data_IF_434158526344
#
_entry.id   IF_434158526344
#
_cell.length_a   1.000
_cell.length_b   1.000
_cell.length_c   1.000
_cell.angle_alpha   90.00
_cell.angle_beta   90.00
_cell.angle_gamma   90.00
#
_symmetry.space_group_name_H-M   'P 1'
#
loop_
_entity.id
_entity.type
_entity.pdbx_description
1 polymer ?
#
# COMPACT_ATOMS: atom_id res chain seq x y z
N UNK A 1 -69.16 20.48 34.23
CA UNK A 1 -70.08 20.13 32.68
C UNK A 1 -69.36 19.67 31.63
N UNK A 2 -68.46 18.09 31.30
CA UNK A 2 -68.30 17.69 29.72
C UNK A 2 -66.60 18.29 29.46
N UNK A 3 -65.83 17.75 28.78
CA UNK A 3 -65.51 16.19 28.55
C UNK A 3 -64.26 16.23 28.11
N UNK A 4 -63.76 14.89 28.27
CA UNK A 4 -62.43 14.47 27.22
C UNK A 4 -62.80 14.23 26.09
N UNK A 5 -61.12 14.39 25.46
CA UNK A 5 -61.43 13.27 24.09
C UNK A 5 -59.61 13.45 23.51
N UNK A 6 -58.29 12.26 24.18
CA UNK A 6 -57.37 12.48 23.13
C UNK A 6 -57.45 12.21 21.84
N UNK A 7 -56.58 13.06 20.66
CA UNK A 7 -56.31 11.88 19.35
C UNK A 7 -54.86 12.51 18.70
N UNK A 8 -53.92 11.29 18.84
CA UNK A 8 -52.80 11.21 17.94
C UNK A 8 -51.67 12.47 17.19
N UNK A 9 -50.34 12.10 17.85
CA UNK A 9 -49.31 12.19 17.19
C UNK A 9 -49.40 12.80 15.40
N UNK A 10 -48.81 13.64 14.71
CA UNK A 10 -47.50 13.15 13.69
C UNK A 10 -46.27 14.26 14.05
N UNK A 11 -45.17 13.57 14.46
CA UNK A 11 -43.68 13.71 14.64
C UNK A 11 -43.43 13.37 13.03
N UNK A 12 -43.23 14.82 12.45
CA UNK A 12 -42.49 14.79 10.89
C UNK A 12 -40.90 14.19 10.84
N UNK A 13 -41.34 12.90 10.58
CA UNK A 13 -40.24 12.25 10.17
C UNK A 13 -39.30 13.87 9.03
N UNK A 14 -38.20 14.38 9.48
CA UNK A 14 -37.34 15.01 8.78
C UNK A 14 -36.48 14.04 7.79
N UNK A 15 -36.87 13.60 6.75
CA UNK A 15 -35.70 13.41 5.41
C UNK A 15 -34.55 12.55 5.98
N UNK A 16 -34.67 11.23 5.95
CA UNK A 16 -33.45 10.49 5.92
C UNK A 16 -32.75 10.42 4.98
N UNK A 17 -31.76 11.51 4.90
CA UNK A 17 -30.28 11.26 3.91
C UNK A 17 -29.87 10.14 4.33
N UNK A 18 -29.94 9.10 3.71
CA UNK A 18 -29.23 7.87 3.59
C UNK A 18 -27.53 7.77 3.36
N UNK A 19 -27.42 8.51 4.65
CA UNK A 19 -25.66 8.86 4.50
C UNK A 19 -24.86 7.29 4.34
N UNK A 20 -24.19 7.25 3.24
CA UNK A 20 -23.28 6.48 3.03
C UNK A 20 -22.49 6.61 3.94
N UNK A 21 -22.71 5.68 5.21
CA UNK A 21 -22.08 6.05 6.14
C UNK A 21 -20.32 5.60 5.87
N UNK A 22 -19.97 6.34 5.36
CA UNK A 22 -17.80 6.34 5.42
C UNK A 22 -17.49 6.56 7.03
N UNK A 23 -17.00 5.25 7.03
CA UNK A 23 -16.13 5.29 8.23
C UNK A 23 -15.70 6.78 8.77
N UNK A 24 -15.62 6.83 10.54
CA UNK A 24 -15.72 8.25 11.38
C UNK A 24 -14.28 7.97 10.96
N UNK A 25 -13.85 9.43 10.84
CA UNK A 25 -12.34 10.11 10.71
C UNK A 25 -12.27 9.81 12.15
N UNK A 26 -12.42 9.86 13.24
CA UNK A 26 -12.28 9.54 14.70
C UNK A 26 -13.47 8.53 15.47
N UNK A 27 -12.90 7.51 16.18
CA UNK A 27 -14.01 6.55 16.78
C UNK A 27 -14.88 7.71 17.62
N UNK A 28 -16.05 7.52 17.26
CA UNK A 28 -16.98 8.38 18.18
C UNK A 28 -16.90 7.42 19.04
N UNK A 29 -16.96 7.49 20.37
CA UNK A 29 -16.88 7.10 22.30
C UNK A 29 -17.73 6.00 22.22
N UNK A 30 -18.65 5.55 21.29
CA UNK A 30 -19.83 4.64 21.70
C UNK A 30 -19.70 3.02 21.25
N UNK A 31 -18.31 3.22 20.27
CA UNK A 31 -18.18 1.65 20.26
C UNK A 31 -17.08 1.58 20.74
N UNK A 32 -16.66 1.18 21.98
CA UNK A 32 -15.65 0.95 23.29
C UNK A 32 -15.59 -0.50 23.03
N UNK A 33 -15.51 -0.76 21.58
CA UNK A 33 -15.59 -2.78 21.32
C UNK A 33 -14.67 -2.90 20.48
N UNK A 34 -14.47 -4.37 20.25
CA UNK A 34 -13.90 -5.01 19.28
C UNK A 34 -14.08 -5.40 17.96
N UNK A 35 -13.77 -5.54 16.87
CA UNK A 35 -14.21 -5.44 15.60
C UNK A 35 -15.22 -6.40 15.20
N UNK A 36 -15.25 -7.49 15.82
CA UNK A 36 -16.47 -8.39 16.00
C UNK A 36 -17.80 -7.77 16.11
N UNK A 37 -17.70 -7.37 17.84
CA UNK A 37 -19.08 -6.58 18.39
C UNK A 37 -19.82 -5.58 17.37
N UNK A 38 -18.61 -5.12 16.42
CA UNK A 38 -19.63 -3.82 15.53
C UNK A 38 -19.60 -4.51 14.45
N UNK A 39 -19.50 -5.43 13.81
CA UNK A 39 -19.85 -6.07 12.52
C UNK A 39 -20.60 -6.59 12.94
N UNK A 40 -21.14 -7.11 14.05
CA UNK A 40 -22.31 -7.91 14.90
C UNK A 40 -23.64 -7.08 14.66
N UNK A 41 -23.30 -5.47 15.10
CA UNK A 41 -24.12 -4.27 15.17
C UNK A 41 -24.58 -4.32 13.70
N UNK A 42 -23.54 -4.02 12.83
CA UNK A 42 -24.13 -3.65 11.44
C UNK A 42 -24.89 -4.51 11.10
N UNK A 43 -24.83 -5.91 11.19
CA UNK A 43 -25.35 -6.89 10.26
C UNK A 43 -26.68 -7.06 10.84
N UNK A 44 -27.03 -6.68 11.99
CA UNK A 44 -28.16 -6.41 12.74
C UNK A 44 -29.16 -5.70 12.12
N UNK A 45 -28.19 -4.30 12.14
CA UNK A 45 -29.46 -3.29 11.42
C UNK A 45 -29.48 -3.28 9.67
N UNK A 46 -28.72 -4.61 8.95
CA UNK A 46 -29.11 -4.85 7.72
C UNK A 46 -29.38 -3.55 6.98
N UNK A 47 -28.79 -2.71 6.77
CA UNK A 47 -28.72 -1.38 5.73
C UNK A 47 -28.04 -2.22 4.65
N UNK A 48 -28.47 -1.65 3.78
CA UNK A 48 -27.91 -2.39 2.13
C UNK A 48 -27.27 -0.83 1.90
N UNK A 49 -26.09 -0.90 1.76
CA UNK A 49 -24.81 0.06 1.57
C UNK A 49 -24.23 0.32 2.72
N UNK A 50 -24.27 0.04 3.78
CA UNK A 50 -23.77 0.10 5.18
C UNK A 50 -22.55 -0.75 4.85
N UNK A 51 -21.26 0.01 5.38
CA UNK A 51 -19.72 -0.97 5.39
C UNK A 51 -19.70 -1.75 6.32
N UNK A 52 -19.61 -2.79 5.82
CA UNK A 52 -19.13 -3.91 6.66
C UNK A 52 -17.47 -4.17 7.43
N UNK A 53 -16.98 -4.17 8.44
CA UNK A 53 -15.64 -3.85 9.09
C UNK A 53 -15.27 -5.56 8.51
N UNK A 54 -14.08 -6.02 8.13
CA UNK A 54 -13.47 -7.01 8.08
C UNK A 54 -12.41 -7.03 9.64
N UNK A 55 -12.55 -8.10 10.11
CA UNK A 55 -11.92 -8.33 11.72
C UNK A 55 -10.54 -9.44 11.10
N UNK A 56 -9.85 -8.92 12.23
CA UNK A 56 -9.06 -10.42 12.16
C UNK A 56 -9.05 -11.28 13.20
N UNK A 57 -8.60 -12.59 12.98
CA UNK A 57 -8.68 -13.59 13.80
C UNK A 57 -8.22 -13.50 15.58
N UNK A 58 -7.99 -12.53 16.06
CA UNK A 58 -7.77 -12.24 17.38
C UNK A 58 -9.10 -10.82 17.72
N UNK A 59 -9.80 -10.57 16.63
CA UNK A 59 -10.75 -9.90 16.80
C UNK A 59 -10.31 -8.20 16.71
N UNK A 60 -9.28 -7.76 16.53
CA UNK A 60 -8.87 -6.76 16.04
C UNK A 60 -9.68 -6.39 14.72
N UNK A 61 -9.47 -5.53 14.31
CA UNK A 61 -9.61 -4.34 12.61
C UNK A 61 -8.52 -4.83 11.96
N UNK A 62 -8.89 -5.34 10.71
CA UNK A 62 -7.67 -5.54 9.70
C UNK A 62 -7.50 -4.43 8.98
N UNK A 63 -6.11 -4.36 8.76
CA UNK A 63 -5.09 -3.35 8.31
C UNK A 63 -6.11 -2.82 7.30
N UNK A 64 -6.50 -3.03 6.51
CA UNK A 64 -6.89 -2.99 5.73
C UNK A 64 -8.48 -3.11 5.14
N UNK A 65 -9.41 -1.62 5.22
CA UNK A 65 -11.05 -2.02 4.95
C UNK A 65 -11.14 -1.48 3.88
N UNK A 66 -12.58 -2.26 3.50
CA UNK A 66 -13.47 -1.93 2.12
C UNK A 66 -14.27 -1.75 2.50
N UNK A 67 -14.83 -0.29 1.51
CA UNK A 67 -16.26 -0.42 1.24
C UNK A 67 -16.96 -0.67 0.15
N UNK A 68 -17.57 -1.98 0.25
CA UNK A 68 -18.15 -2.86 -0.99
C UNK A 68 -18.70 -2.08 -2.02
N UNK A 69 -19.19 -0.97 -1.20
CA UNK A 69 -20.72 -0.36 -2.20
C UNK A 69 -20.17 1.13 -3.02
N UNK A 70 -19.48 1.31 -2.52
CA UNK A 70 -18.23 2.45 -3.01
C UNK A 70 -17.12 2.08 -3.75
N UNK A 71 -16.06 0.67 -3.98
CA UNK A 71 -15.10 0.16 -4.14
C UNK A 71 -13.78 1.08 -3.20
N UNK A 72 -14.10 1.94 -1.99
CA UNK A 72 -13.27 2.37 -1.79
C UNK A 72 -12.38 1.59 -0.54
N UNK A 73 -11.21 2.09 -0.48
CA UNK A 73 -10.30 0.92 0.83
C UNK A 73 -9.52 2.62 1.72
N UNK A 74 -9.52 2.14 2.39
CA UNK A 74 -8.78 2.91 3.34
C UNK A 74 -7.69 1.44 4.68
N UNK A 75 -6.89 2.63 5.41
CA UNK A 75 -6.43 1.81 6.18
C UNK A 75 -6.44 2.14 7.70
N UNK A 76 -6.69 1.15 8.35
CA UNK A 76 -6.89 1.32 10.15
C UNK A 76 -5.66 0.28 11.12
N UNK A 77 -5.97 0.98 12.21
CA UNK A 77 -4.86 0.35 13.29
C UNK A 77 -5.78 -0.78 13.96
N UNK A 78 -5.33 -1.29 14.97
CA UNK A 78 -5.85 -2.72 15.22
C UNK A 78 -7.15 -2.13 16.11
N UNK A 79 -7.35 -1.10 16.79
CA UNK A 79 -8.49 -0.38 17.30
C UNK A 79 -10.20 0.09 16.51
N UNK A 80 -9.51 0.24 15.15
CA UNK A 80 -10.46 0.93 13.90
C UNK A 80 -10.10 2.50 13.45
N UNK A 81 -9.70 2.80 14.30
CA UNK A 81 -8.55 4.28 13.91
C UNK A 81 -8.23 4.81 12.46
N UNK A 82 -9.17 5.01 11.90
CA UNK A 82 -8.53 5.30 10.52
C UNK A 82 -6.49 6.16 10.18
N UNK A 83 -5.66 5.43 9.34
CA UNK A 83 -4.63 5.99 9.38
C UNK A 83 -4.45 6.96 8.11
N UNK A 84 -5.57 5.90 6.94
CA UNK A 84 -5.02 6.81 5.52
C UNK A 84 -6.91 6.50 5.13
N UNK A 85 -7.07 7.81 4.65
CA UNK A 85 -8.16 8.58 4.18
C UNK A 85 -9.09 7.40 2.90
N UNK A 86 -10.33 7.12 2.83
CA UNK A 86 -10.33 6.68 2.02
C UNK A 86 -10.20 7.00 0.60
N UNK A 87 -9.71 5.81 -0.68
CA UNK A 87 -9.31 6.18 -1.29
C UNK A 87 -9.60 5.03 -2.13
N UNK A 88 -9.11 4.68 -3.60
CA UNK A 88 -9.67 3.61 -4.86
C UNK A 88 -8.38 3.17 -4.90
N UNK A 89 -7.03 3.68 -4.74
CA UNK A 89 -5.92 3.09 -5.33
C UNK A 89 -5.21 2.54 -3.69
N UNK A 90 -5.65 2.33 -2.94
CA UNK A 90 -5.14 1.60 -1.75
C UNK A 90 -4.85 0.11 -2.07
N UNK A 91 -3.76 0.15 -2.19
CA UNK A 91 -3.23 -1.29 -2.41
C UNK A 91 -2.70 -2.21 -0.68
N UNK A 92 -1.95 -1.68 -0.23
CA UNK A 92 -1.72 -2.43 1.05
C UNK A 92 -1.62 -0.99 2.21
N UNK A 93 -1.58 -1.64 3.72
CA UNK A 93 -1.76 -0.91 4.72
C UNK A 93 -0.77 -0.95 5.60
N UNK A 94 -0.32 -2.05 5.23
CA UNK A 94 1.24 -2.99 6.41
C UNK A 94 2.37 -1.66 6.77
N UNK A 95 2.92 -0.69 5.74
CA UNK A 95 3.57 0.02 5.49
C UNK A 95 3.18 1.34 6.18
N UNK A 96 1.71 2.01 6.15
CA UNK A 96 1.09 2.75 7.30
C UNK A 96 0.83 2.25 8.52
N UNK A 97 0.59 0.85 8.97
CA UNK A 97 0.27 0.66 10.27
C UNK A 97 1.28 0.05 11.09
N UNK A 98 2.59 0.47 10.42
CA UNK A 98 4.00 -0.05 11.40
C UNK A 98 4.58 1.77 11.63
N UNK A 99 4.24 2.39 10.86
CA UNK A 99 4.80 3.89 10.41
C UNK A 99 3.97 4.58 11.76
N UNK A 100 2.34 4.35 11.86
CA UNK A 100 1.36 5.16 12.59
C UNK A 100 1.87 4.44 13.82
N UNK A 101 2.20 3.28 14.43
CA UNK A 101 2.67 2.44 15.64
C UNK A 101 4.05 3.33 15.97
N UNK A 102 4.98 3.32 15.35
CA UNK A 102 5.98 3.91 15.72
C UNK A 102 6.14 5.59 16.26
N UNK A 103 5.30 5.86 15.63
CA UNK A 103 4.66 7.42 16.17
C UNK A 103 3.61 7.79 17.14
N UNK A 104 3.06 6.36 17.49
CA UNK A 104 2.08 6.47 18.73
C UNK A 104 2.75 6.22 19.88
N UNK A 105 3.46 5.18 19.90
CA UNK A 105 4.56 4.81 20.89
C UNK A 105 5.58 5.42 21.36
N UNK A 106 6.47 6.15 20.45
CA UNK A 106 7.31 6.79 20.61
C UNK A 106 7.30 8.80 20.37
N UNK A 107 7.04 9.94 21.20
CA UNK A 107 7.06 11.40 21.16
C UNK A 107 8.66 11.98 20.41
N UNK A 108 9.59 11.13 20.46
CA UNK A 108 10.88 11.19 19.71
C UNK A 108 11.65 9.70 19.23
N UNK A 109 11.39 9.24 18.20
CA UNK A 109 11.90 8.07 16.80
C UNK A 109 13.66 7.95 17.83
N UNK A 110 13.58 6.83 18.65
CA UNK A 110 14.55 6.88 19.16
C UNK A 110 16.08 6.74 18.12
N UNK A 111 17.28 7.35 18.88
CA UNK A 111 18.60 7.63 17.58
C UNK A 111 18.58 5.78 17.34
N UNK A 112 18.40 5.62 15.73
CA UNK A 112 18.65 4.36 15.32
C UNK A 112 17.37 3.30 15.04
N UNK A 113 16.25 3.96 15.03
CA UNK A 113 14.93 3.36 14.71
C UNK A 113 14.65 3.86 13.52
N UNK A 114 14.43 2.66 12.82
CA UNK A 114 13.66 3.43 11.39
C UNK A 114 12.30 3.59 11.13
N UNK A 115 11.81 4.79 10.67
CA UNK A 115 10.81 5.12 10.28
C UNK A 115 10.56 4.83 9.11
N UNK A 116 9.25 3.82 8.69
CA UNK A 116 9.51 3.67 7.12
C UNK A 116 8.64 4.61 6.61
N UNK A 117 9.22 5.01 5.12
CA UNK A 117 8.44 5.41 3.96
C UNK A 117 7.45 4.76 3.24
N UNK A 118 6.16 5.20 2.86
CA UNK A 118 5.32 4.39 2.63
C UNK A 118 4.74 5.20 0.93
N UNK A 119 4.34 4.67 0.30
CA UNK A 119 3.80 4.91 -1.02
C UNK A 119 2.44 5.71 -0.63
N UNK A 120 1.77 6.31 -1.32
CA UNK A 120 0.24 6.84 -1.23
C UNK A 120 -0.93 5.95 -1.26
N UNK A 121 -0.67 4.48 -2.11
CA UNK A 121 -1.45 3.38 -2.23
C UNK A 121 -0.86 2.65 -1.01
N UNK A 122 -0.26 2.87 -0.12
CA UNK A 122 0.14 2.41 1.12
C UNK A 122 1.02 1.06 1.34
N UNK A 123 1.69 0.69 0.33
CA UNK A 123 3.09 -0.14 -0.09
C UNK A 123 4.09 0.78 0.31
N UNK A 124 5.09 -0.15 0.53
CA UNK A 124 5.95 0.37 0.68
C UNK A 124 7.10 0.70 -0.05
N UNK A 125 7.56 2.42 0.47
CA UNK A 125 8.32 3.02 -0.33
C UNK A 125 9.44 2.16 -1.25
N UNK A 126 9.39 1.98 -2.70
CA UNK A 126 11.44 0.86 -2.72
C UNK A 126 12.33 1.62 -2.57
N UNK A 127 12.68 2.89 -2.10
CA UNK A 127 13.57 3.28 -1.86
C UNK A 127 13.68 3.88 -0.32
N UNK A 128 14.74 2.89 0.49
CA UNK A 128 14.49 3.68 2.30
C UNK A 128 15.36 4.32 2.76
N UNK A 129 15.79 5.50 2.93
CA UNK A 129 16.82 6.24 3.26
C UNK A 129 16.88 6.13 5.00
N UNK A 130 18.04 5.85 5.27
CA UNK A 130 18.43 6.04 6.97
C UNK A 130 19.05 6.97 6.98
N UNK A 131 18.40 8.16 7.17
CA UNK A 131 19.15 9.29 7.28
C UNK A 131 20.71 9.97 8.63
N UNK A 132 20.57 8.98 9.32
CA UNK A 132 21.75 9.27 10.55
C UNK A 132 22.71 8.18 10.42
N UNK A 133 22.74 7.69 9.08
CA UNK A 133 24.36 6.74 9.06
C UNK A 133 24.21 6.53 7.28
N UNK A 134 23.42 7.29 6.33
CA UNK A 134 23.39 7.67 5.27
C UNK A 134 23.39 6.23 4.75
N UNK A 135 23.15 5.03 4.89
CA UNK A 135 22.61 3.73 4.29
C UNK A 135 21.16 3.86 3.37
N UNK A 136 21.07 3.26 2.41
CA UNK A 136 19.53 2.86 1.45
C UNK A 136 19.45 1.92 1.78
N UNK A 137 18.27 1.18 1.48
CA UNK A 137 18.07 0.00 1.34
C UNK A 137 16.61 -0.09 0.55
N UNK A 138 16.72 -1.38 -0.67
CA UNK A 138 15.42 -1.63 -1.89
C UNK A 138 14.87 -2.57 -0.90
N UNK A 139 13.33 -2.21 -0.85
CA UNK A 139 12.12 -2.76 -0.81
C UNK A 139 11.14 -3.35 -1.87
N UNK A 140 10.52 -4.63 -1.58
CA UNK A 140 9.33 -4.65 -2.28
C UNK A 140 8.00 -3.86 -1.85
N UNK A 141 7.09 -4.29 -2.67
CA UNK A 141 6.01 -3.50 -2.17
C UNK A 141 5.51 -4.02 -0.91
N UNK A 142 5.75 -5.24 -0.51
CA UNK A 142 5.52 -6.20 -0.03
C UNK A 142 6.24 -5.82 1.74
N UNK A 143 7.60 -4.91 1.59
CA UNK A 143 8.02 -5.03 2.32
C UNK A 143 9.38 -5.99 2.91
N UNK A 144 9.70 -6.71 1.76
CA UNK A 144 10.73 -7.62 1.33
C UNK A 144 12.17 -6.64 1.64
N UNK A 145 13.24 -7.02 2.22
CA UNK A 145 14.54 -6.27 1.40
C UNK A 145 15.20 -6.84 0.43
N UNK A 146 15.39 -5.96 -0.48
CA UNK A 146 16.33 -6.65 -1.55
C UNK A 146 17.35 -6.54 -1.94
N UNK A 147 18.09 -5.26 -1.31
CA UNK A 147 19.24 -5.30 -1.15
C UNK A 147 19.79 -3.57 -0.14
N UNK A 148 21.16 -3.26 0.33
CA UNK A 148 21.19 -2.58 1.09
C UNK A 148 22.72 -1.92 1.05
N UNK A 149 22.91 -1.08 1.03
CA UNK A 149 24.08 0.45 0.71
C UNK A 149 23.78 1.64 0.86
N UNK A 150 25.31 2.29 0.99
CA UNK A 150 25.53 3.60 1.02
C UNK A 150 25.25 4.10 -0.47
N UNK A 151 25.55 3.69 -1.54
CA UNK A 151 25.17 4.19 -2.99
C UNK A 151 24.42 4.07 -3.52
N UNK A 152 23.48 3.67 -3.06
CA UNK A 152 21.94 2.90 -3.69
C UNK A 152 21.17 4.82 -3.75
N UNK A 153 20.96 4.74 -4.98
CA UNK A 153 19.89 5.58 -5.46
C UNK A 153 18.59 5.44 -6.12
N UNK A 154 18.93 4.38 -6.65
CA UNK A 154 17.16 3.70 -7.25
C UNK A 154 17.21 2.34 -6.88
N UNK A 155 15.94 2.59 -6.92
CA UNK A 155 15.42 1.12 -6.44
C UNK A 155 14.31 0.23 -7.57
N UNK A 156 14.44 1.40 -8.43
CA UNK A 156 13.16 0.44 -9.34
C UNK A 156 14.22 -1.01 -9.98
N UNK A 157 14.70 -0.52 -10.77
CA UNK A 157 15.63 -2.06 -11.50
C UNK A 157 15.75 -2.93 -10.70
N UNK A 158 16.13 -2.71 -9.01
CA UNK A 158 16.26 -3.96 -8.53
C UNK A 158 14.89 -4.70 -7.76
N UNK A 159 13.98 -4.16 -8.07
CA UNK A 159 12.62 -4.45 -7.37
C UNK A 159 11.97 -5.06 -8.75
N UNK A 160 12.36 -4.54 -9.65
CA UNK A 160 11.76 -5.40 -11.29
C UNK A 160 12.43 -6.97 -11.27
N UNK A 161 13.62 -6.80 -10.84
CA UNK A 161 14.54 -7.58 -11.25
C UNK A 161 14.19 -9.02 -10.37
N UNK A 162 13.62 -8.19 -8.84
CA UNK A 162 13.50 -9.26 -7.61
C UNK A 162 12.22 -10.33 -7.95
N UNK A 163 11.04 -9.46 -8.87
CA UNK A 163 9.74 -9.24 -9.28
C UNK A 163 9.87 -10.57 -10.53
N UNK A 164 11.31 -10.45 -11.05
CA UNK A 164 11.71 -11.19 -12.59
C UNK A 164 11.66 -12.63 -12.10
N UNK A 165 12.70 -12.65 -11.15
CA UNK A 165 13.21 -14.08 -10.56
C UNK A 165 12.44 -14.69 -9.40
N UNK A 166 11.72 -14.18 -8.83
CA UNK A 166 11.03 -14.21 -7.84
C UNK A 166 9.02 -14.93 -8.30
N UNK A 167 8.79 -14.53 -8.77
CA UNK A 167 7.24 -14.63 -9.71
C UNK A 167 7.20 -16.02 -10.74
N UNK A 168 8.44 -16.16 -11.29
CA UNK A 168 8.95 -17.28 -12.13
C UNK A 168 9.87 -18.61 -11.44
N UNK A 169 9.09 -19.46 -10.88
CA UNK A 169 9.72 -20.83 -10.55
C UNK A 169 9.28 -21.09 -12.03
N UNK A 170 9.61 -21.44 -12.98
CA UNK A 170 10.09 -22.37 -14.25
C UNK A 170 9.64 -21.68 -15.41
N UNK A 171 9.59 -20.52 -15.97
CA UNK A 171 9.81 -19.99 -17.68
C UNK A 171 10.91 -19.10 -17.86
N UNK A 172 11.14 -20.26 -18.69
CA UNK A 172 12.78 -19.80 -19.42
C UNK A 172 12.16 -19.33 -20.24
N UNK A 173 12.83 -17.58 -20.36
CA UNK A 173 12.79 -16.59 -21.71
C UNK A 173 12.65 -15.45 -21.14
N UNK A 174 12.02 -15.63 -19.63
CA UNK A 174 11.63 -13.94 -19.29
C UNK A 174 12.61 -13.27 -19.22
N UNK A 175 12.68 -11.52 -19.39
CA UNK A 175 13.05 -10.38 -19.22
C UNK A 175 13.69 -10.00 -17.93
N UNK A 176 14.82 -10.82 -17.55
CA UNK A 176 15.21 -10.18 -16.18
C UNK A 176 16.55 -8.83 -16.32
N UNK A 177 16.19 -7.50 -15.89
CA UNK A 177 17.03 -6.56 -16.14
C UNK A 177 18.33 -6.57 -15.32
N UNK A 178 18.99 -5.60 -15.58
CA UNK A 178 20.94 -6.00 -15.33
C UNK A 178 20.58 -4.55 -14.47
N UNK A 179 20.97 -4.46 -13.11
CA UNK A 179 20.86 -3.70 -12.42
C UNK A 179 22.48 -3.66 -11.87
N UNK A 180 22.77 -1.62 -11.57
CA UNK A 180 24.08 -1.55 -10.82
C UNK A 180 24.04 -2.15 -9.57
N UNK A 181 25.20 -2.95 -8.94
CA UNK A 181 24.88 -3.70 -7.48
C UNK A 181 25.03 -2.48 -6.70
N UNK A 182 25.69 -1.52 -6.79
CA UNK A 182 26.25 -0.44 -5.66
C UNK A 182 24.80 1.04 -5.80
N UNK A 183 24.35 1.26 -6.45
CA UNK A 183 23.79 2.24 -6.86
C UNK A 183 22.09 2.15 -7.04
N UNK A 184 21.79 0.49 -7.55
CA UNK A 184 20.62 -0.02 -8.22
C UNK A 184 19.97 0.94 -9.60
N UNK A 185 20.75 1.43 -10.07
CA UNK A 185 20.36 2.44 -11.23
C UNK A 185 20.42 1.18 -12.55
N UNK A 186 19.66 1.41 -13.40
CA UNK A 186 19.42 0.53 -14.33
C UNK A 186 20.70 0.38 -15.26
N UNK A 187 21.70 -0.60 -15.77
CA UNK A 187 22.70 -0.88 -16.62
C UNK A 187 22.06 0.00 -18.19
N UNK A 188 22.93 0.96 -18.75
CA UNK A 188 22.77 1.60 -19.72
C UNK A 188 22.11 0.88 -20.87
N UNK A 189 23.18 -0.11 -20.82
CA UNK A 189 22.69 -1.56 -21.90
C UNK A 189 22.12 -2.73 -21.05
N UNK A 190 21.26 -2.89 -21.79
CA UNK A 190 20.37 -4.20 -21.51
C UNK A 190 21.05 -5.55 -22.20
N UNK A 191 20.58 -6.71 -22.13
CA UNK A 191 20.32 -7.60 -22.50
C UNK A 191 19.35 -8.76 -22.24
N UNK A 192 19.07 -9.50 -23.42
CA UNK A 192 17.53 -10.70 -22.84
C UNK A 192 19.08 -12.26 -22.82
N UNK A 193 18.43 -12.54 -21.95
CA UNK A 193 19.67 -13.46 -21.37
C UNK A 193 19.23 -14.98 -22.69
N UNK A 194 18.14 -15.23 -23.21
CA UNK A 194 17.87 -16.11 -23.86
C UNK A 194 18.19 -15.96 -25.62
N UNK A 195 17.79 -15.03 -26.10
CA UNK A 195 17.95 -14.28 -27.35
C UNK A 195 19.26 -13.36 -28.00
N UNK A 196 20.19 -13.30 -26.58
CA UNK A 196 21.12 -12.34 -26.85
C UNK A 196 21.00 -11.19 -27.88
N UNK A 197 19.79 -10.26 -27.71
CA UNK A 197 19.78 -8.87 -28.06
C UNK A 197 19.78 -8.38 -26.94
N UNK A 198 20.74 -7.24 -27.45
CA UNK A 198 20.45 -5.86 -26.56
C UNK A 198 20.62 -4.69 -27.14
N UNK A 199 20.08 -3.68 -26.17
CA UNK A 199 19.46 -2.45 -26.23
C UNK A 199 20.20 -1.32 -25.10
N UNK A 200 19.96 0.10 -25.53
CA UNK A 200 19.95 0.73 -24.21
C UNK A 200 18.74 1.35 -23.72
N UNK A 201 18.75 1.74 -22.43
CA UNK A 201 17.87 2.46 -21.62
C UNK A 201 17.69 3.61 -21.19
N UNK A 202 17.69 4.12 -20.84
CA UNK A 202 17.18 5.61 -20.11
C UNK A 202 17.22 5.42 -18.49
N UNK A 203 16.78 6.22 -17.39
CA UNK A 203 17.03 5.72 -15.86
C UNK A 203 15.78 5.42 -15.73
N UNK A 204 15.12 5.46 -16.68
CA UNK A 204 13.68 4.80 -15.67
C UNK A 204 13.99 3.14 -16.11
N UNK A 205 14.69 2.65 -17.22
CA UNK A 205 14.76 1.42 -17.85
C UNK A 205 14.12 1.01 -19.33
N UNK A 206 12.73 2.10 -20.11
CA UNK A 206 12.66 2.18 -21.46
C UNK A 206 13.82 2.18 -22.13
N UNK A 207 13.43 1.15 -23.14
CA UNK A 207 14.14 1.30 -24.54
C UNK A 207 14.15 2.55 -25.10
N UNK A 208 15.76 3.07 -25.37
CA UNK A 208 15.82 4.05 -26.30
C UNK A 208 17.11 3.10 -27.67
N UNK A 209 16.25 3.68 -28.53
CA UNK A 209 17.03 3.18 -29.76
C UNK A 209 16.34 1.84 -29.92
N UNK A 210 17.49 0.96 -30.83
CA UNK A 210 17.01 -0.70 -31.57
C UNK A 210 17.43 -1.58 -31.24
N UNK A 211 16.81 -2.11 -30.75
CA UNK A 211 17.85 -3.51 -30.02
C UNK A 211 18.50 -4.18 -31.39
N UNK A 212 19.59 -4.28 -30.85
CA UNK A 212 20.56 -5.00 -31.64
C UNK A 212 21.22 -7.01 -31.33
N UNK A 213 21.10 -7.61 -32.52
CA UNK A 213 21.67 -8.91 -32.00
C UNK A 213 22.90 -8.95 -31.29
N UNK A 214 23.10 -10.33 -31.21
CA UNK A 214 24.13 -10.94 -30.33
C UNK A 214 25.08 -10.50 -31.14
N UNK A 215 25.56 -10.80 -32.76
CA UNK A 215 26.37 -10.29 -33.21
C UNK A 215 27.04 -9.00 -33.31
N UNK A 216 26.37 -7.99 -33.14
CA UNK A 216 26.49 -6.55 -33.37
C UNK A 216 26.58 -6.05 -31.86
N UNK A 217 26.55 -7.01 -30.83
CA UNK A 217 26.53 -6.64 -29.43
C UNK A 217 27.81 -5.55 -28.66
N UNK A 218 28.88 -5.73 -29.31
CA UNK A 218 30.03 -5.37 -28.98
C UNK A 218 30.20 -3.96 -29.45
N UNK A 219 29.39 -3.40 -30.54
CA UNK A 219 29.60 -2.17 -31.26
C UNK A 219 28.20 -1.24 -30.53
N UNK A 220 27.61 -1.86 -29.47
CA UNK A 220 26.52 -1.09 -28.78
C UNK A 220 26.80 0.12 -27.86
N UNK A 221 26.66 1.47 -28.19
CA UNK A 221 27.06 2.06 -27.20
C UNK A 221 25.75 2.93 -26.83
N UNK A 222 25.72 2.76 -25.44
CA UNK A 222 24.72 3.53 -24.26
C UNK A 222 25.23 4.69 -24.43
N UNK A 223 24.53 5.45 -24.51
CA UNK A 223 25.15 7.30 -24.04
C UNK A 223 24.54 7.57 -22.64
#
# INVERSE_FOLDING_TARGET
MQTALLFLAVAVLGASAQLVAFPPQRPTPLTGGNCRSHLASVEQQGLLGAWRPRCEADGSYSSRQVHASTGMAFCVDPAGVTILAPAHNIRACECPRQRARLLHTTSQIALGQFLPRCETDGTFSALQIHASTGYAKCFTEDGQEIMSGRGIRACKCPRERFAALNQSQGMVGRMVPQCDATTGAYNKRQSHPSTGYSWCVDEEGQQVGDAVPPASHATLVCN
#
